data_IF_300196639836
#
_entry.id   IF_300196639836
#
_cell.length_a   1.000
_cell.length_b   1.000
_cell.length_c   1.000
_cell.angle_alpha   90.00
_cell.angle_beta   90.00
_cell.angle_gamma   90.00
#
_symmetry.space_group_name_H-M   'P 1'
#
loop_
_entity.id
_entity.type
_entity.pdbx_description
1 polymer ?
#
# COMPACT_ATOMS: atom_id res chain seq x y z
N UNK A 1 -28.25 6.07 -24.81
CA UNK A 1 -28.74 4.83 -24.64
C UNK A 1 -27.41 3.63 -25.02
N UNK A 2 -27.19 3.22 -23.75
CA UNK A 2 -25.82 2.70 -23.35
C UNK A 2 -25.91 1.64 -22.76
N UNK A 3 -26.20 0.29 -23.13
CA UNK A 3 -26.76 -1.05 -22.79
C UNK A 3 -25.23 -1.52 -22.34
N UNK A 4 -24.69 -1.58 -21.04
CA UNK A 4 -23.55 -3.05 -20.25
C UNK A 4 -24.13 -4.09 -20.61
N UNK A 5 -23.83 -5.05 -21.32
CA UNK A 5 -23.92 -6.40 -21.34
C UNK A 5 -22.69 -7.43 -20.52
N UNK A 6 -23.43 -8.16 -19.79
CA UNK A 6 -22.69 -8.71 -18.71
C UNK A 6 -21.66 -9.85 -19.50
N UNK A 7 -20.24 -10.23 -19.04
CA UNK A 7 -19.92 -11.41 -19.62
C UNK A 7 -19.54 -12.58 -18.23
N UNK A 8 -20.04 -13.43 -18.99
CA UNK A 8 -20.26 -14.63 -18.18
C UNK A 8 -18.93 -15.48 -17.80
N UNK A 9 -18.36 -15.69 -16.61
CA UNK A 9 -16.97 -16.80 -16.48
C UNK A 9 -16.76 -17.79 -17.04
N UNK A 10 -15.79 -18.57 -17.45
CA UNK A 10 -15.56 -19.52 -18.25
C UNK A 10 -13.84 -19.97 -17.69
N UNK A 11 -14.51 -21.27 -16.82
CA UNK A 11 -13.33 -22.18 -16.17
C UNK A 11 -11.91 -22.72 -16.73
N UNK A 12 -10.70 -22.46 -16.41
CA UNK A 12 -9.87 -22.97 -16.82
C UNK A 12 -9.53 -24.91 -16.52
N UNK A 13 -9.50 -25.63 -17.49
CA UNK A 13 -9.08 -26.90 -18.08
C UNK A 13 -7.66 -26.67 -18.18
N UNK A 14 -7.08 -27.52 -17.13
CA UNK A 14 -6.07 -28.39 -16.87
C UNK A 14 -5.23 -28.78 -18.25
N UNK A 15 -3.99 -28.23 -17.97
CA UNK A 15 -2.73 -29.63 -18.39
C UNK A 15 -1.61 -29.15 -18.11
N UNK A 16 -0.36 -29.87 -17.52
CA UNK A 16 0.84 -29.98 -17.71
C UNK A 16 0.83 -31.49 -16.92
N UNK A 17 1.87 -32.60 -17.14
CA UNK A 17 2.14 -33.97 -16.80
C UNK A 17 3.26 -33.68 -16.01
N UNK A 18 3.34 -34.67 -14.72
CA UNK A 18 4.48 -34.52 -13.93
C UNK A 18 5.33 -36.12 -14.49
N UNK A 19 6.76 -35.62 -14.37
CA UNK A 19 7.30 -36.54 -15.12
C UNK A 19 7.79 -37.46 -13.97
N UNK A 20 7.57 -39.10 -14.30
CA UNK A 20 8.13 -40.32 -13.19
C UNK A 20 9.42 -40.76 -13.45
N UNK A 21 9.48 -40.76 -12.04
CA UNK A 21 10.67 -41.49 -11.48
C UNK A 21 11.24 -42.48 -11.64
N UNK A 22 11.56 -43.31 -12.61
CA UNK A 22 12.46 -44.71 -12.90
C UNK A 22 13.12 -44.94 -11.80
N UNK A 23 13.13 -46.28 -11.01
CA UNK A 23 13.36 -46.79 -10.36
C UNK A 23 15.39 -48.14 -10.79
N UNK A 24 15.78 -47.89 -9.70
CA UNK A 24 17.67 -48.06 -9.30
C UNK A 24 17.50 -49.89 -9.62
N UNK A 25 18.61 -50.08 -10.79
CA UNK A 25 18.70 -51.51 -11.48
C UNK A 25 20.18 -51.89 -10.25
N UNK A 26 19.70 -52.88 -9.05
CA UNK A 26 21.10 -53.22 -8.68
C UNK A 26 21.67 -54.04 -9.62
N UNK A 27 23.17 -53.95 -10.16
CA UNK A 27 23.94 -55.21 -10.37
C UNK A 27 25.17 -55.23 -9.33
N UNK A 28 25.28 -56.44 -9.23
CA UNK A 28 26.29 -56.86 -8.19
C UNK A 28 27.96 -57.68 -8.91
N UNK A 29 28.82 -57.17 -8.60
CA UNK A 29 30.46 -57.90 -9.22
C UNK A 29 31.02 -57.65 -7.82
N UNK A 30 31.36 -59.13 -7.17
CA UNK A 30 32.62 -59.04 -6.54
C UNK A 30 33.71 -59.07 -7.08
N UNK A 31 34.90 -58.30 -6.63
CA UNK A 31 35.90 -59.10 -6.19
C UNK A 31 36.99 -58.30 -6.26
N UNK A 32 37.78 -58.95 -5.20
CA UNK A 32 39.32 -58.68 -4.75
C UNK A 32 39.47 -57.42 -3.66
N UNK A 33 39.82 -57.57 -2.50
CA UNK A 33 41.17 -57.16 -1.67
C UNK A 33 42.13 -57.57 -2.25
N UNK A 34 42.84 -56.26 -2.46
CA UNK A 34 44.63 -56.51 -1.89
C UNK A 34 45.46 -55.39 -1.68
N UNK A 35 45.55 -55.21 -0.68
CA UNK A 35 46.39 -53.88 0.13
C UNK A 35 47.80 -53.80 -0.89
N UNK A 36 47.26 -51.70 -0.85
CA UNK A 36 48.58 -51.11 -0.65
C UNK A 36 49.05 -50.16 -0.04
N UNK A 37 49.42 -50.39 1.22
CA UNK A 37 50.04 -49.69 1.83
C UNK A 37 50.91 -48.71 1.37
N UNK A 38 51.04 -47.56 1.11
CA UNK A 38 51.97 -46.32 1.12
C UNK A 38 52.01 -45.25 0.66
N UNK A 39 52.33 -44.06 1.28
CA UNK A 39 51.61 -42.59 0.94
C UNK A 39 51.09 -42.37 1.98
N UNK A 40 50.46 -41.96 3.51
CA UNK A 40 50.37 -41.19 4.29
C UNK A 40 50.73 -40.03 4.14
N UNK A 41 51.23 -39.47 2.71
CA UNK A 41 51.19 -38.00 2.75
C UNK A 41 49.68 -36.94 3.09
N UNK A 42 49.27 -37.28 4.45
CA UNK A 42 48.73 -36.27 5.23
C UNK A 42 48.72 -35.43 3.92
N UNK A 43 47.80 -34.85 3.36
CA UNK A 43 46.48 -33.90 3.35
C UNK A 43 45.53 -34.21 4.04
N UNK A 44 46.44 -33.38 5.35
CA UNK A 44 45.54 -33.06 6.05
C UNK A 44 44.99 -31.87 5.19
N UNK A 45 43.74 -32.11 5.11
CA UNK A 45 43.37 -30.20 4.80
C UNK A 45 43.26 -29.86 5.97
N UNK A 46 44.05 -28.73 6.35
CA UNK A 46 44.19 -27.85 7.18
C UNK A 46 42.94 -27.15 7.74
N UNK A 47 42.56 -26.84 8.61
CA UNK A 47 41.10 -26.19 9.14
C UNK A 47 41.03 -24.94 7.97
N UNK A 48 42.47 -24.21 7.96
CA UNK A 48 42.40 -23.08 7.16
C UNK A 48 41.85 -23.08 6.13
N UNK A 49 42.12 -24.33 4.86
CA UNK A 49 41.68 -24.77 3.46
C UNK A 49 40.24 -24.43 3.52
N UNK A 50 40.13 -25.73 5.20
CA UNK A 50 38.48 -25.43 4.67
C UNK A 50 38.02 -23.83 5.20
N UNK A 51 38.61 -23.45 5.84
CA UNK A 51 38.19 -22.04 6.02
C UNK A 51 37.56 -20.79 4.81
N UNK A 52 39.11 -20.54 3.85
CA UNK A 52 38.87 -20.27 2.65
C UNK A 52 37.63 -20.68 1.89
N UNK A 53 37.46 -21.62 1.77
CA UNK A 53 36.76 -22.08 1.23
C UNK A 53 35.10 -21.77 1.91
N UNK A 54 34.60 -22.31 2.83
CA UNK A 54 33.39 -21.24 3.03
C UNK A 54 33.55 -19.84 3.33
N UNK A 55 34.47 -18.85 3.08
CA UNK A 55 34.27 -17.55 2.82
C UNK A 55 34.30 -17.33 1.15
N UNK A 56 34.34 -18.11 0.48
CA UNK A 56 33.87 -17.90 -1.00
C UNK A 56 32.41 -18.22 -1.28
N UNK A 57 31.72 -19.46 -0.50
CA UNK A 57 30.68 -19.69 -0.44
C UNK A 57 29.90 -18.58 -0.15
N UNK A 58 30.22 -17.97 1.37
CA UNK A 58 29.67 -16.77 1.35
C UNK A 58 29.30 -15.78 0.63
N UNK A 59 30.53 -15.58 0.04
CA UNK A 59 30.84 -14.32 -1.06
C UNK A 59 29.82 -14.61 -2.06
N UNK A 60 29.19 -15.47 -2.53
CA UNK A 60 28.77 -16.37 -3.60
C UNK A 60 27.55 -16.09 -3.06
N UNK A 61 26.73 -16.29 -2.19
CA UNK A 61 25.80 -16.06 -1.65
C UNK A 61 24.96 -14.59 -1.42
N UNK A 62 26.42 -14.23 -1.03
CA UNK A 62 26.17 -12.58 -1.21
C UNK A 62 25.68 -11.95 -2.26
N UNK A 63 26.42 -12.18 -3.20
CA UNK A 63 26.54 -11.42 -4.98
C UNK A 63 25.38 -12.60 -5.67
N UNK A 64 24.77 -13.07 -5.30
CA UNK A 64 23.43 -13.81 -5.77
C UNK A 64 22.24 -12.89 -5.08
N UNK A 65 22.25 -11.45 -5.96
CA UNK A 65 21.00 -10.70 -5.79
C UNK A 65 19.63 -11.79 -5.63
N UNK A 66 18.96 -11.56 -4.75
CA UNK A 66 17.66 -12.67 -4.88
C UNK A 66 16.72 -11.85 -5.68
N UNK A 67 16.80 -10.45 -6.15
CA UNK A 67 16.37 -10.05 -7.51
C UNK A 67 16.26 -10.40 -8.47
N UNK A 68 15.05 -10.61 -9.39
CA UNK A 68 14.58 -10.84 -10.33
C UNK A 68 15.12 -9.64 -11.51
N UNK A 69 16.02 -10.14 -12.65
CA UNK A 69 17.02 -9.17 -13.83
C UNK A 69 15.69 -9.55 -14.97
N UNK A 70 14.62 -10.55 -15.11
CA UNK A 70 14.26 -10.71 -16.64
C UNK A 70 13.04 -9.88 -16.70
N UNK A 71 13.54 -9.35 -17.53
CA UNK A 71 12.53 -8.00 -18.34
C UNK A 71 10.98 -8.41 -18.99
N UNK A 72 11.19 -9.74 -19.76
CA UNK A 72 10.02 -10.05 -20.53
C UNK A 72 9.07 -10.62 -19.55
N UNK A 73 9.78 -11.36 -17.96
CA UNK A 73 8.94 -11.65 -16.99
C UNK A 73 8.33 -10.47 -16.29
N UNK A 74 8.98 -9.64 -16.41
CA UNK A 74 8.21 -8.15 -15.84
C UNK A 74 7.17 -7.93 -16.53
N UNK A 75 7.46 -7.79 -17.90
CA UNK A 75 6.46 -7.39 -18.79
C UNK A 75 5.40 -7.94 -18.89
N UNK A 76 4.94 -9.28 -18.15
CA UNK A 76 4.45 -10.70 -18.51
C UNK A 76 3.47 -10.24 -17.20
N UNK A 77 4.10 -10.07 -16.38
CA UNK A 77 3.57 -9.46 -15.18
C UNK A 77 2.45 -8.38 -14.89
N UNK A 78 3.06 -7.23 -15.30
CA UNK A 78 2.60 -6.20 -15.43
C UNK A 78 0.90 -6.11 -16.40
N UNK A 79 1.17 -7.07 -17.70
CA UNK A 79 0.16 -7.64 -18.49
C UNK A 79 -0.90 -8.51 -17.23
N UNK A 80 -0.54 -9.36 -16.79
CA UNK A 80 -1.21 -9.75 -16.21
C UNK A 80 -2.49 -9.31 -14.94
N UNK A 81 -1.49 -8.46 -14.60
CA UNK A 81 -2.41 -7.64 -13.35
C UNK A 81 -2.48 -6.23 -13.89
N UNK A 82 -3.14 -6.18 -15.11
CA UNK A 82 -3.07 -4.97 -15.15
C UNK A 82 -4.90 -4.56 -14.91
N UNK A 83 -5.62 -6.30 -15.51
CA UNK A 83 -7.05 -5.55 -15.88
C UNK A 83 -7.63 -5.74 -14.01
N UNK A 84 -6.91 -6.36 -13.23
CA UNK A 84 -6.88 -6.41 -11.64
C UNK A 84 -6.72 -4.62 -11.10
N UNK A 85 -5.76 -4.64 -11.47
CA UNK A 85 -5.64 -3.16 -10.79
C UNK A 85 -6.34 -1.60 -11.56
N UNK A 86 -6.88 -2.22 -12.53
CA UNK A 86 -8.44 -1.34 -12.99
C UNK A 86 -9.70 -1.23 -12.06
N UNK A 87 -10.03 -3.16 -11.99
CA UNK A 87 -10.78 -3.45 -11.15
C UNK A 87 -11.05 -2.80 -10.24
N UNK A 88 -9.13 -2.88 -9.32
CA UNK A 88 -9.24 -2.58 -8.13
C UNK A 88 -9.22 -1.14 -7.55
N UNK A 89 -9.12 0.02 -8.80
CA UNK A 89 -8.86 0.88 -8.47
C UNK A 89 -10.37 1.86 -8.84
N UNK A 90 -11.38 1.07 -9.62
CA UNK A 90 -12.75 1.08 -9.68
C UNK A 90 -13.67 1.34 -8.45
N UNK A 91 -13.46 0.19 -7.99
CA UNK A 91 -14.01 -0.67 -7.06
C UNK A 91 -14.16 0.22 -5.70
N UNK A 92 -12.48 0.57 -5.36
CA UNK A 92 -12.45 2.22 -4.34
C UNK A 92 -12.68 2.97 -4.60
N UNK A 93 -12.64 3.45 -6.27
CA UNK A 93 -13.08 4.85 -6.72
C UNK A 93 -15.23 5.28 -5.68
N UNK A 94 -15.25 4.02 -6.28
CA UNK A 94 -17.24 3.58 -6.26
C UNK A 94 -17.44 3.85 -4.82
N UNK A 95 -16.89 2.71 -4.32
CA UNK A 95 -17.03 2.72 -2.60
C UNK A 95 -17.29 4.30 -2.26
N UNK A 96 -15.82 4.89 -2.63
CA UNK A 96 -15.58 6.04 -1.34
C UNK A 96 -16.57 7.30 -2.01
N UNK A 97 -16.91 7.32 -3.26
CA UNK A 97 -18.06 7.96 -4.11
C UNK A 97 -19.10 7.48 -3.56
N UNK A 98 -19.80 7.06 -2.85
CA UNK A 98 -21.11 6.64 -2.29
C UNK A 98 -21.12 6.92 -1.16
N UNK A 99 -20.21 6.56 -0.06
CA UNK A 99 -19.69 7.31 1.14
C UNK A 99 -19.50 8.66 1.58
N UNK A 100 -19.07 9.54 0.22
CA UNK A 100 -18.77 10.81 0.34
C UNK A 100 -20.35 11.44 -0.30
N UNK A 101 -21.21 10.88 -1.09
CA UNK A 101 -22.22 11.37 -1.52
C UNK A 101 -23.50 11.43 -0.71
N UNK A 102 -23.51 10.15 -0.15
CA UNK A 102 -24.41 10.05 1.35
C UNK A 102 -23.38 9.30 2.85
N UNK A 103 -23.33 10.54 3.65
CA UNK A 103 -22.93 10.21 4.52
C UNK A 103 -23.41 9.55 5.95
N UNK A 104 -23.73 8.22 5.85
CA UNK A 104 -24.54 7.18 6.61
C UNK A 104 -22.84 6.30 7.22
N UNK A 105 -23.59 5.74 8.41
CA UNK A 105 -22.46 4.60 9.10
C UNK A 105 -22.55 3.47 8.45
N UNK A 106 -23.77 3.11 7.58
CA UNK A 106 -23.71 2.13 6.95
C UNK A 106 -22.73 2.26 5.13
N UNK A 107 -22.89 3.30 4.95
CA UNK A 107 -21.42 3.83 3.28
C UNK A 107 -20.18 4.00 4.25
N UNK A 108 -20.19 4.61 5.49
CA UNK A 108 -18.96 4.85 5.94
C UNK A 108 -18.30 3.61 6.05
N UNK A 109 -18.86 2.46 7.09
CA UNK A 109 -18.08 1.11 7.41
C UNK A 109 -17.85 0.04 5.87
N UNK A 110 -18.76 0.26 5.01
CA UNK A 110 -18.45 -0.64 3.67
C UNK A 110 -17.73 0.47 3.11
N UNK A 111 -17.33 1.49 3.00
CA UNK A 111 -16.06 2.17 2.13
C UNK A 111 -14.75 1.68 2.52
N UNK A 112 -15.31 1.99 4.37
CA UNK A 112 -13.82 1.31 4.95
C UNK A 112 -13.44 -0.26 4.93
N UNK A 113 -14.26 -1.07 5.08
CA UNK A 113 -14.23 -2.51 4.54
C UNK A 113 -13.69 -2.24 2.72
N UNK A 114 -14.56 -1.92 2.24
CA UNK A 114 -14.07 -1.80 0.87
C UNK A 114 -11.86 -1.32 0.48
N UNK A 115 -11.48 -0.08 1.17
CA UNK A 115 -10.31 0.47 1.39
C UNK A 115 -9.78 -0.70 1.90
N UNK A 116 -9.97 -1.79 3.17
CA UNK A 116 -9.24 -2.49 3.62
C UNK A 116 -8.74 -3.22 2.51
N UNK A 117 -9.53 -3.94 2.13
CA UNK A 117 -9.35 -4.86 1.61
C UNK A 117 -8.34 -4.63 0.03
N UNK A 118 -8.78 -3.17 -0.82
CA UNK A 118 -8.03 -3.12 -1.62
C UNK A 118 -6.75 -2.68 -1.51
N UNK A 119 -6.32 -2.11 -0.01
CA UNK A 119 -4.76 -1.80 0.61
C UNK A 119 -4.31 -3.17 0.66
N UNK A 120 -4.70 -4.29 0.96
CA UNK A 120 -4.67 -5.40 1.33
C UNK A 120 -4.13 -6.70 -0.15
N UNK A 121 -5.15 -6.28 -1.18
CA UNK A 121 -4.59 -6.75 -2.19
C UNK A 121 -3.82 -5.56 -3.70
N UNK A 122 -3.27 -4.32 -3.01
CA UNK A 122 -2.57 -3.30 -3.76
C UNK A 122 -0.72 -4.18 -2.94
N UNK A 123 -0.94 -4.77 -1.59
CA UNK A 123 0.03 -5.08 -1.25
C UNK A 123 0.72 -6.14 -1.31
N UNK A 124 -0.08 -7.41 -1.82
CA UNK A 124 0.38 -8.14 -2.72
C UNK A 124 1.09 -8.14 -4.03
N UNK A 125 0.67 -7.02 -4.83
CA UNK A 125 0.94 -6.67 -6.34
C UNK A 125 2.42 -6.11 -5.94
N UNK A 126 2.57 -5.49 -4.96
CA UNK A 126 3.36 -4.38 -4.69
C UNK A 126 4.66 -5.52 -4.18
N UNK A 127 4.19 -6.71 -3.17
CA UNK A 127 5.47 -7.30 -2.34
C UNK A 127 5.93 -8.07 -3.97
N UNK A 128 4.99 -8.66 -5.08
CA UNK A 128 6.00 -8.93 -5.61
C UNK A 128 6.62 -8.53 -6.66
N UNK A 129 6.12 -6.85 -7.47
CA UNK A 129 6.91 -6.16 -8.11
C UNK A 129 8.30 -5.75 -7.22
N UNK A 130 8.43 -5.72 -5.94
CA UNK A 130 9.87 -5.77 -5.55
C UNK A 130 10.72 -6.70 -4.93
N UNK A 131 10.07 -7.83 -5.91
CA UNK A 131 11.19 -8.80 -6.59
C UNK A 131 11.97 -8.67 -7.61
N UNK A 132 11.29 -7.38 -8.91
CA UNK A 132 12.59 -7.20 -9.48
C UNK A 132 13.58 -6.66 -9.69
N UNK A 133 14.74 -6.50 -9.99
CA UNK A 133 14.89 -5.79 -9.48
C UNK A 133 15.47 -4.15 -10.67
N UNK A 134 14.77 -3.70 -10.83
CA UNK A 134 13.86 -2.86 -11.73
C UNK A 134 15.30 -1.66 -12.40
N UNK A 135 15.56 -1.56 -11.05
CA UNK A 135 17.05 -0.40 -12.14
C UNK A 135 17.94 -0.71 -12.66
N UNK A 136 18.07 -2.35 -12.46
CA UNK A 136 19.10 -3.03 -13.48
C UNK A 136 18.31 -3.01 -15.03
N UNK A 137 17.05 -2.65 -14.80
CA UNK A 137 16.85 -3.02 -16.43
C UNK A 137 17.41 -2.12 -17.33
N UNK A 138 16.99 -2.55 -18.95
CA UNK A 138 17.27 -1.70 -19.79
C UNK A 138 16.44 -1.02 -20.78
N UNK A 139 14.56 -0.92 -20.41
CA UNK A 139 13.71 -0.89 -20.26
C UNK A 139 12.97 0.48 -19.64
N UNK A 140 13.51 1.79 -19.54
CA UNK A 140 13.23 2.67 -19.65
C UNK A 140 11.30 2.78 -18.63
N UNK A 141 10.36 2.13 -19.62
CA UNK A 141 9.33 2.33 -18.99
C UNK A 141 9.11 1.25 -18.02
N UNK A 142 9.26 0.01 -18.67
CA UNK A 142 9.56 -1.18 -17.21
C UNK A 142 9.66 -0.62 -15.50
N UNK A 143 11.31 0.47 -16.12
CA UNK A 143 11.48 0.95 -14.52
C UNK A 143 10.42 2.15 -14.01
N UNK A 144 9.61 2.98 -14.78
CA UNK A 144 8.69 3.76 -14.42
C UNK A 144 7.60 3.13 -14.08
N UNK A 145 7.12 2.02 -14.54
CA UNK A 145 5.69 1.41 -13.90
C UNK A 145 5.61 0.97 -12.57
N UNK A 146 7.52 -0.49 -12.13
CA UNK A 146 7.79 -1.27 -11.22
C UNK A 146 7.97 -0.02 -10.15
N UNK A 147 8.89 0.80 -10.33
CA UNK A 147 9.31 1.95 -9.24
C UNK A 147 7.97 2.28 -8.07
N UNK A 148 6.91 3.13 -8.78
CA UNK A 148 5.66 3.22 -7.94
C UNK A 148 4.57 1.77 -7.59
N UNK A 149 4.58 0.96 -8.49
CA UNK A 149 4.22 -0.65 -7.88
C UNK A 149 4.66 -0.98 -6.87
N UNK A 150 6.13 -0.77 -6.81
CA UNK A 150 6.88 -1.27 -5.63
C UNK A 150 6.34 -0.76 -4.57
N UNK A 151 5.78 0.17 -4.39
CA UNK A 151 6.07 1.34 -3.18
C UNK A 151 4.51 0.20 -2.46
N UNK A 152 4.29 0.28 -1.17
CA UNK A 152 3.25 -0.42 -0.19
C UNK A 152 2.53 -0.11 0.04
N UNK A 153 2.71 2.15 0.33
CA UNK A 153 2.13 2.51 1.15
C UNK A 153 1.30 2.33 2.56
N UNK A 154 0.08 2.46 2.74
CA UNK A 154 -0.48 1.73 3.74
C UNK A 154 -0.21 0.36 3.81
N UNK A 155 0.06 -0.23 2.85
CA UNK A 155 -0.07 -1.51 2.96
C UNK A 155 1.34 -2.02 3.53
N UNK A 156 2.33 -1.36 4.06
CA UNK A 156 2.91 -1.66 5.62
C UNK A 156 2.29 -1.55 6.60
N UNK A 157 1.39 -1.18 7.07
CA UNK A 157 0.87 -1.25 8.27
C UNK A 157 0.20 -2.74 8.71
N UNK A 158 -0.26 -3.20 9.71
CA UNK A 158 -0.88 -4.57 10.20
C UNK A 158 -2.28 -4.29 9.71
N UNK A 159 -2.96 -5.61 10.00
CA UNK A 159 -4.22 -5.11 9.84
C UNK A 159 -5.22 -4.39 10.64
N UNK A 160 -4.64 -4.64 11.93
CA UNK A 160 -5.46 -3.66 12.94
C UNK A 160 -5.01 -2.38 12.95
N UNK A 161 -4.05 -1.77 12.57
CA UNK A 161 -3.51 -0.84 12.43
C UNK A 161 -4.19 -0.28 10.93
N UNK A 162 -4.36 -0.57 9.57
CA UNK A 162 -4.71 -0.76 9.04
C UNK A 162 -6.74 -0.25 8.98
N UNK A 163 -6.95 -0.69 9.93
CA UNK A 163 -8.21 -0.91 10.30
C UNK A 163 -8.89 0.49 11.01
N UNK A 164 -7.99 0.82 11.78
CA UNK A 164 -7.57 1.91 12.38
C UNK A 164 -7.51 3.03 12.20
N UNK A 165 -6.60 3.15 11.04
CA UNK A 165 -6.62 4.44 10.53
C UNK A 165 -7.82 4.87 9.56
N UNK A 166 -8.21 4.02 8.56
CA UNK A 166 -9.19 4.26 8.34
C UNK A 166 -10.40 4.12 8.85
N UNK A 167 -10.79 3.95 9.83
CA UNK A 167 -11.67 4.90 10.89
C UNK A 167 -11.54 6.25 11.43
N UNK A 168 -10.04 5.94 11.66
CA UNK A 168 -9.46 7.25 11.74
C UNK A 168 -9.69 8.47 10.66
N UNK A 169 -9.47 8.09 9.70
CA UNK A 169 -10.00 8.93 8.71
C UNK A 169 -11.18 9.33 8.42
N UNK A 170 -12.04 8.64 8.21
CA UNK A 170 -13.77 8.56 7.51
C UNK A 170 -14.01 9.50 9.32
N UNK A 171 -13.92 9.06 10.33
CA UNK A 171 -13.85 9.76 11.47
C UNK A 171 -13.37 11.25 11.32
N UNK A 172 -12.73 11.86 10.91
CA UNK A 172 -12.13 13.29 10.44
C UNK A 172 -12.83 13.65 9.53
N UNK A 173 -12.85 13.08 8.36
CA UNK A 173 -13.80 13.55 7.15
C UNK A 173 -15.46 13.55 7.35
N UNK A 174 -15.75 12.99 8.33
CA UNK A 174 -17.19 13.17 9.47
C UNK A 174 -17.42 14.35 9.78
N UNK A 175 -16.45 14.61 10.80
CA UNK A 175 -16.47 15.71 11.69
C UNK A 175 -16.11 17.19 10.91
N UNK A 176 -15.52 16.67 9.95
CA UNK A 176 -14.73 17.87 9.27
C UNK A 176 -16.39 18.41 8.34
N UNK A 177 -17.24 17.51 8.16
CA UNK A 177 -18.09 17.73 7.20
C UNK A 177 -19.68 18.05 7.74
N UNK A 178 -19.59 17.01 8.66
CA UNK A 178 -21.08 17.24 9.42
C UNK A 178 -21.03 18.21 11.13
N UNK A 179 -19.85 18.72 11.35
CA UNK A 179 -19.93 19.78 12.42
C UNK A 179 -20.62 20.72 12.02
N UNK A 180 -20.99 21.39 13.63
CA UNK A 180 -22.17 22.58 13.47
C UNK A 180 -21.61 23.53 14.70
N UNK A 181 -21.07 24.99 14.41
CA UNK A 181 -20.69 26.03 15.48
C UNK A 181 -22.06 26.73 15.83
N UNK A 182 -22.20 26.81 16.89
CA UNK A 182 -23.28 28.13 17.85
C UNK A 182 -21.98 29.15 18.32
N UNK A 183 -22.89 30.36 17.68
CA UNK A 183 -22.08 31.74 17.98
C UNK A 183 -23.52 32.68 18.92
N UNK A 184 -22.89 33.03 19.76
CA UNK A 184 -23.40 33.80 20.90
C UNK A 184 -25.03 33.13 21.36
N UNK A 185 -25.53 32.02 21.36
CA UNK A 185 -26.69 31.05 21.65
C UNK A 185 -27.42 31.32 20.44
N UNK A 186 -27.18 31.55 19.13
CA UNK A 186 -27.84 31.49 18.18
C UNK A 186 -27.75 30.00 17.29
N UNK A 187 -28.86 29.79 16.31
CA UNK A 187 -28.69 29.00 15.22
C UNK A 187 -27.40 27.84 14.80
N UNK A 188 -27.44 26.73 14.88
CA UNK A 188 -26.34 25.84 14.31
C UNK A 188 -25.76 26.44 13.38
N UNK A 189 -24.82 26.82 12.88
CA UNK A 189 -23.90 27.06 11.51
C UNK A 189 -23.28 25.88 10.91
N UNK A 190 -23.45 25.40 9.99
CA UNK A 190 -22.48 24.50 9.24
C UNK A 190 -21.13 25.44 8.80
N UNK A 191 -20.30 24.52 8.55
CA UNK A 191 -18.90 25.19 8.21
C UNK A 191 -18.86 25.78 6.45
N UNK A 192 -20.23 24.84 5.70
CA UNK A 192 -20.31 25.04 4.11
C UNK A 192 -21.55 25.26 4.37
N UNK A 193 -22.59 26.16 3.40
CA UNK A 193 -22.35 27.09 3.04
C UNK A 193 -22.08 27.66 3.74
N UNK A 194 -22.41 27.88 5.29
CA UNK A 194 -22.54 29.13 6.45
C UNK A 194 -21.71 30.00 6.96
N UNK A 195 -20.97 29.21 7.59
CA UNK A 195 -19.53 30.66 7.74
C UNK A 195 -18.60 30.72 6.77
N UNK A 196 -18.65 29.59 5.44
CA UNK A 196 -17.96 30.40 4.65
C UNK A 196 -18.36 31.88 3.77
N UNK A 197 -19.63 31.78 4.03
CA UNK A 197 -20.48 32.81 3.38
C UNK A 197 -20.37 33.82 4.39
N UNK A 198 -20.21 33.69 5.64
CA UNK A 198 -19.93 35.08 6.22
C UNK A 198 -18.60 35.40 6.74
N UNK A 199 -17.77 34.41 6.17
CA UNK A 199 -16.30 34.66 6.16
C UNK A 199 -15.94 35.56 5.06
N UNK A 200 -16.65 35.34 4.15
CA UNK A 200 -16.33 35.93 2.46
C UNK A 200 -17.20 37.64 2.21
N UNK A 201 -17.99 37.54 3.45
CA UNK A 201 -18.94 38.90 3.66
C UNK A 201 -17.66 39.69 4.37
N UNK A 202 -16.84 39.30 5.19
CA UNK A 202 -16.59 40.15 5.98
C UNK A 202 -15.52 40.15 5.67
N UNK A 203 -15.01 40.66 4.39
CA UNK A 203 -13.46 41.08 3.87
C UNK A 203 -12.77 42.48 4.45
N UNK A 204 -13.71 43.16 5.71
CA UNK A 204 -12.73 43.99 5.92
C UNK A 204 -12.27 43.67 7.74
N UNK A 205 -10.65 43.35 6.96
CA UNK A 205 -9.71 42.71 8.24
C UNK A 205 -9.12 44.15 8.84
N UNK A 206 -9.31 45.42 8.27
CA UNK A 206 -8.23 46.84 8.77
C UNK A 206 -9.01 47.42 9.80
N UNK A 207 -9.97 47.36 10.68
CA UNK A 207 -11.07 47.86 11.55
C UNK A 207 -10.58 47.03 12.60
N UNK A 208 -9.74 46.56 13.06
CA UNK A 208 -9.32 45.74 14.17
C UNK A 208 -7.98 45.72 14.93
N UNK A 209 -7.21 46.21 13.55
CA UNK A 209 -5.31 46.13 13.95
C UNK A 209 -4.81 47.41 13.48
N UNK A 210 -5.34 48.70 13.50
CA UNK A 210 -4.73 49.83 13.14
C UNK A 210 -5.40 50.87 13.91
N UNK A 211 -5.70 51.07 15.17
CA UNK A 211 -6.01 52.34 15.81
C UNK A 211 -5.86 52.82 17.20
N UNK A 212 -5.23 53.61 17.61
CA UNK A 212 -4.16 53.75 18.56
C UNK A 212 -5.27 53.58 20.14
N UNK A 213 -4.54 53.33 21.17
CA UNK A 213 -5.14 53.75 22.42
C UNK A 213 -6.29 55.09 22.65
N UNK A 214 -7.64 55.03 22.01
CA UNK A 214 -8.49 55.82 23.24
C UNK A 214 -9.11 55.19 23.69
N UNK A 215 -9.05 55.46 24.83
CA UNK A 215 -10.27 55.28 25.87
C UNK A 215 -11.12 56.50 25.54
N UNK A 216 -12.53 56.04 25.42
CA UNK A 216 -13.64 56.71 26.02
C UNK A 216 -14.82 55.84 25.62
N UNK A 217 -15.62 55.70 26.63
CA UNK A 217 -17.04 55.60 27.16
C UNK A 217 -17.95 55.51 26.11
N UNK A 218 -18.55 54.46 25.56
CA UNK A 218 -19.68 53.93 25.49
C UNK A 218 -19.70 52.50 24.53
N UNK A 219 -19.43 51.32 25.43
CA UNK A 219 -19.60 50.11 25.17
C UNK A 219 -20.77 49.73 24.05
N UNK A 220 -20.72 49.75 23.12
CA UNK A 220 -22.21 48.99 22.37
C UNK A 220 -21.42 47.92 22.30
N UNK A 221 -22.84 47.06 22.85
CA UNK A 221 -22.63 45.93 22.69
C UNK A 221 -21.78 45.15 21.87
N UNK A 222 -20.79 44.79 21.69
CA UNK A 222 -20.07 44.40 20.19
C UNK A 222 -20.21 42.98 20.72
N UNK A 223 -20.91 42.00 20.07
CA UNK A 223 -20.95 40.74 20.26
C UNK A 223 -19.68 40.02 19.78
N UNK A 224 -18.98 39.32 21.18
CA UNK A 224 -17.66 38.80 21.11
C UNK A 224 -18.22 37.47 20.95
N UNK A 225 -17.59 37.33 19.60
CA UNK A 225 -18.00 35.46 19.03
C UNK A 225 -17.28 34.62 19.69
N UNK A 226 -17.37 33.69 21.11
CA UNK A 226 -16.87 32.84 21.80
C UNK A 226 -16.96 31.69 20.95
N UNK A 227 -16.52 31.06 19.75
CA UNK A 227 -16.32 30.16 19.41
C UNK A 227 -15.99 29.01 20.49
N UNK A 228 -17.35 28.41 20.81
CA UNK A 228 -16.98 26.53 21.55
C UNK A 228 -17.12 25.72 20.94
N UNK A 229 -16.54 24.82 20.11
CA UNK A 229 -16.33 23.36 20.01
C UNK A 229 -16.99 22.73 20.91
N UNK A 230 -18.27 22.16 20.46
CA UNK A 230 -18.87 21.04 21.35
C UNK A 230 -19.37 20.18 20.47
N UNK A 231 -17.51 18.89 20.47
CA UNK A 231 -17.80 17.58 19.98
C UNK A 231 -18.67 17.08 20.72
N UNK A 232 -20.17 16.29 20.19
CA UNK A 232 -20.91 15.16 20.72
C UNK A 232 -19.94 13.75 20.46
#
# INVERSE_FOLDING_TARGET
SCSYQRYEQVAPSTLFPVPETEPWSRDGSRRSLCFFVAACLTVSQSSSEAQDSYDQYLAQLETVSGLIKNEALASWYLEDIADDIATLYSVSMYSSWDYLNNLTDHNQQKSGEVSVRVTKKWREFALTAKRFDYKAFTNVTLQRILRPLSDLGSGVLDDEELNKMENLSSTMSRVYSSSLVTVGGMQNLSLNPNLTAIMAKVGNFTSTTSGPDRRNDDAVDRPTVRFRLRVR
#
